data_IF_232917691183
#
_entry.id   IF_232917691183
#
_cell.length_a   1.000
_cell.length_b   1.000
_cell.length_c   1.000
_cell.angle_alpha   90.00
_cell.angle_beta   90.00
_cell.angle_gamma   90.00
#
_symmetry.space_group_name_H-M   'P 1'
#
loop_
_entity.id
_entity.type
_entity.pdbx_description
1 polymer ?
#
# COMPACT_ATOMS: atom_id res chain seq x y z
N UNK A 1 0.43 22.94 -40.98
CA UNK A 1 1.17 21.76 -39.75
C UNK A 1 1.77 22.15 -38.78
N UNK A 2 0.79 22.25 -37.16
CA UNK A 2 1.49 22.56 -36.27
C UNK A 2 2.08 21.12 -35.80
N UNK A 3 3.66 21.73 -35.73
CA UNK A 3 4.57 20.20 -35.34
C UNK A 3 4.71 20.21 -33.94
N UNK A 4 4.14 19.23 -33.19
CA UNK A 4 3.99 19.19 -31.77
C UNK A 4 5.75 19.54 -31.13
N UNK A 5 5.91 20.63 -30.42
CA UNK A 5 7.37 20.60 -29.71
C UNK A 5 7.40 19.10 -28.90
N UNK A 6 8.85 18.99 -29.08
CA UNK A 6 9.06 17.99 -27.68
C UNK A 6 9.08 18.01 -26.46
N UNK A 7 8.27 16.77 -25.97
CA UNK A 7 7.56 17.33 -24.42
C UNK A 7 6.29 17.97 -23.95
N UNK A 8 5.67 18.13 -25.22
CA UNK A 8 4.29 18.56 -25.36
C UNK A 8 3.22 17.66 -24.40
N UNK A 9 3.57 16.53 -25.06
CA UNK A 9 2.60 15.47 -24.79
C UNK A 9 2.99 15.02 -23.09
N UNK A 10 4.09 15.17 -22.58
CA UNK A 10 4.50 14.65 -21.23
C UNK A 10 4.29 15.70 -20.04
N UNK A 11 4.00 17.56 -20.66
CA UNK A 11 3.17 18.23 -19.82
C UNK A 11 1.96 18.11 -19.39
N UNK A 12 1.31 17.92 -21.07
CA UNK A 12 -0.56 17.12 -20.78
C UNK A 12 0.08 16.30 -19.64
N UNK A 13 0.76 14.92 -19.93
CA UNK A 13 0.43 14.34 -18.59
C UNK A 13 0.49 14.68 -17.02
N UNK A 14 1.87 15.23 -17.17
CA UNK A 14 1.62 16.12 -15.87
C UNK A 14 1.14 17.14 -15.22
N UNK A 15 -0.11 17.59 -16.36
CA UNK A 15 -0.94 18.41 -15.80
C UNK A 15 -2.26 17.37 -15.11
N UNK A 16 -2.32 16.63 -16.10
CA UNK A 16 -3.37 15.19 -15.80
C UNK A 16 -3.13 14.81 -14.51
N UNK A 17 -2.07 14.33 -14.38
CA UNK A 17 -1.38 13.23 -12.77
C UNK A 17 -1.91 14.02 -12.02
N UNK A 18 -1.63 15.95 -11.75
CA UNK A 18 -1.96 16.87 -10.99
C UNK A 18 -3.54 16.35 -10.59
N UNK A 19 -4.22 16.39 -11.52
CA UNK A 19 -5.58 15.83 -10.96
C UNK A 19 -6.28 17.30 -11.68
N UNK A 20 -5.71 18.23 -12.75
CA UNK A 20 -6.24 18.65 -13.45
C UNK A 20 -7.63 18.04 -14.90
N UNK A 21 -8.57 19.04 -14.55
CA UNK A 21 -9.22 18.59 -15.68
C UNK A 21 -9.21 19.11 -17.59
N UNK A 22 -9.24 18.39 -18.23
CA UNK A 22 -9.26 18.70 -19.72
C UNK A 22 -9.32 20.51 -19.87
N UNK A 23 -10.36 21.02 -19.33
CA UNK A 23 -10.59 22.39 -19.41
C UNK A 23 -9.52 23.16 -18.52
N UNK A 24 -8.79 23.04 -17.63
CA UNK A 24 -7.93 23.38 -16.84
C UNK A 24 -6.45 23.32 -17.45
N UNK A 25 -6.47 22.00 -17.55
CA UNK A 25 -5.53 22.06 -19.01
C UNK A 25 -5.47 22.61 -19.89
N UNK A 26 -6.45 22.87 -21.09
CA UNK A 26 -6.43 23.63 -21.83
C UNK A 26 -6.19 25.19 -20.90
N UNK A 27 -6.97 25.42 -20.54
CA UNK A 27 -6.80 27.57 -20.54
C UNK A 27 -5.34 27.59 -19.65
N UNK A 28 -4.66 26.64 -18.85
CA UNK A 28 -3.25 26.50 -18.54
C UNK A 28 -2.32 26.63 -19.63
N UNK A 29 -2.78 25.72 -20.31
CA UNK A 29 -1.97 25.71 -21.68
C UNK A 29 -1.84 27.14 -22.52
N UNK A 30 -3.21 27.41 -22.63
CA UNK A 30 -3.37 28.96 -23.54
C UNK A 30 -2.83 29.82 -22.87
N UNK A 31 -2.60 30.11 -21.60
CA UNK A 31 -2.06 30.88 -20.19
C UNK A 31 -0.24 31.25 -20.41
N UNK A 32 -0.01 29.80 -20.58
CA UNK A 32 1.36 29.50 -20.17
C UNK A 32 1.95 29.54 -21.73
N UNK A 33 1.89 29.22 -22.81
CA UNK A 33 1.82 29.30 -23.99
C UNK A 33 1.55 29.96 -25.39
N UNK A 34 0.21 30.54 -24.87
CA UNK A 34 -0.65 30.81 -25.84
C UNK A 34 -1.04 30.22 -26.77
N UNK A 35 -1.12 29.37 -26.75
CA UNK A 35 -1.42 27.80 -27.62
C UNK A 35 -2.74 27.67 -27.31
N UNK A 36 -3.76 27.61 -28.13
CA UNK A 36 -5.45 26.83 -27.86
C UNK A 36 -4.64 26.07 -27.93
N UNK A 37 -5.26 24.58 -27.61
CA UNK A 37 -5.22 22.84 -27.25
C UNK A 37 -6.29 22.74 -27.07
N UNK A 38 -6.98 21.46 -28.71
CA UNK A 38 -8.29 20.82 -28.69
C UNK A 38 -8.49 20.00 -27.22
N UNK A 39 -9.40 19.96 -26.65
CA UNK A 39 -10.58 19.06 -25.79
C UNK A 39 -9.80 17.76 -26.13
N UNK A 40 -9.96 17.11 -27.35
CA UNK A 40 -9.81 15.92 -28.09
C UNK A 40 -8.25 15.52 -28.34
N UNK A 41 -7.09 16.59 -28.33
CA UNK A 41 -6.04 16.41 -28.30
C UNK A 41 -5.62 15.68 -27.01
N UNK A 42 -5.92 16.58 -25.83
CA UNK A 42 -5.79 16.08 -24.58
C UNK A 42 -6.31 15.04 -24.02
N UNK A 43 -7.79 14.63 -24.47
CA UNK A 43 -8.15 13.06 -24.10
C UNK A 43 -7.33 12.28 -24.92
N UNK A 44 -6.60 12.17 -26.01
CA UNK A 44 -6.16 11.58 -26.75
C UNK A 44 -4.80 10.99 -26.08
N UNK A 45 -4.14 11.90 -25.86
CA UNK A 45 -2.67 11.64 -25.02
C UNK A 45 -2.73 10.89 -23.39
N UNK A 46 -4.11 11.13 -22.76
CA UNK A 46 -4.39 10.81 -21.58
C UNK A 46 -4.71 9.02 -21.44
N UNK A 47 -5.64 9.06 -22.87
CA UNK A 47 -5.98 7.63 -23.47
C UNK A 47 -5.11 6.96 -23.58
N UNK A 48 -3.70 7.45 -24.47
CA UNK A 48 -2.53 6.87 -24.82
C UNK A 48 -1.93 6.66 -23.28
N UNK A 49 -2.06 6.75 -21.90
CA UNK A 49 -1.53 6.58 -21.29
C UNK A 49 -2.03 5.80 -19.92
N UNK A 50 -3.46 5.62 -21.18
CA UNK A 50 -4.48 4.87 -19.89
C UNK A 50 -3.62 3.33 -20.54
N UNK A 51 -3.80 3.03 -21.93
CA UNK A 51 -2.78 1.92 -22.95
C UNK A 51 -1.72 1.64 -21.77
N UNK A 52 -0.85 2.57 -21.65
CA UNK A 52 0.50 2.17 -21.45
C UNK A 52 0.59 1.44 -19.84
N UNK A 53 -0.23 2.19 -18.93
CA UNK A 53 -0.86 1.41 -17.61
C UNK A 53 -1.66 0.54 -17.63
N UNK A 54 -2.03 0.11 -18.99
CA UNK A 54 -2.85 -1.41 -19.04
C UNK A 54 -1.48 -2.61 -19.80
N UNK A 55 -0.74 -1.96 -20.21
CA UNK A 55 0.33 -2.68 -20.18
C UNK A 55 1.79 -2.96 -19.83
N UNK A 56 1.65 -2.31 -18.63
CA UNK A 56 2.40 -1.91 -17.69
C UNK A 56 2.07 -3.00 -16.71
N UNK A 57 0.80 -2.57 -16.28
CA UNK A 57 -0.32 -3.87 -15.34
C UNK A 57 -0.26 -4.98 -15.77
N UNK A 58 -0.05 -5.28 -16.79
CA UNK A 58 0.03 -6.84 -17.32
C UNK A 58 1.50 -7.15 -17.88
N UNK A 59 1.82 -6.74 -17.31
CA UNK A 59 3.49 -7.16 -17.50
C UNK A 59 4.07 -8.05 -17.06
N UNK A 60 4.90 -9.24 -17.54
CA UNK A 60 5.97 -10.28 -16.75
C UNK A 60 6.34 -10.02 -15.42
N UNK A 61 6.49 -10.29 -14.26
CA UNK A 61 6.84 -10.15 -13.40
C UNK A 61 7.96 -11.30 -12.94
N UNK A 62 8.72 -11.05 -12.06
CA UNK A 62 9.81 -11.92 -11.31
C UNK A 62 8.88 -13.12 -10.71
N UNK A 63 10.13 -14.15 -10.62
CA UNK A 63 9.53 -15.37 -10.36
C UNK A 63 9.21 -15.66 -8.45
N UNK A 64 10.37 -14.53 -8.31
CA UNK A 64 10.79 -14.78 -6.57
C UNK A 64 11.09 -13.10 -6.14
N UNK A 65 9.86 -13.17 -5.36
CA UNK A 65 10.04 -11.67 -4.52
C UNK A 65 10.34 -12.15 -2.75
N UNK A 66 11.04 -11.86 -2.38
CA UNK A 66 11.48 -11.76 -1.06
C UNK A 66 10.15 -11.34 0.05
N UNK A 67 9.84 -10.15 -0.43
CA UNK A 67 8.85 -9.57 0.62
C UNK A 67 7.92 -9.09 -0.29
N UNK A 68 6.71 -8.64 -0.14
CA UNK A 68 5.45 -8.43 -0.87
C UNK A 68 4.58 -7.38 0.10
N UNK A 69 4.58 -6.26 0.01
CA UNK A 69 3.97 -5.58 0.24
C UNK A 69 2.23 -5.05 -0.12
N UNK A 70 1.18 -5.38 0.51
CA UNK A 70 0.17 -5.53 0.23
C UNK A 70 -0.77 -4.32 1.04
N UNK A 71 -1.23 -2.98 0.49
CA UNK A 71 -1.82 -1.82 0.98
C UNK A 71 -2.68 -1.00 0.34
N UNK A 72 -3.50 -0.22 0.32
CA UNK A 72 -4.42 0.34 -0.05
C UNK A 72 -4.63 2.23 0.89
N UNK A 73 -4.19 2.72 -0.34
CA UNK A 73 -4.00 4.49 -0.83
C UNK A 73 -5.43 4.60 -0.76
N UNK A 74 -6.53 5.74 0.16
CA UNK A 74 -7.28 6.33 -0.24
C UNK A 74 -7.18 7.70 -1.35
N UNK A 75 -7.68 7.50 -2.40
CA UNK A 75 -7.33 9.04 -3.10
C UNK A 75 -8.70 9.22 -3.40
N UNK A 76 -9.09 10.94 -3.45
CA UNK A 76 -10.16 12.03 -4.01
C UNK A 76 -10.19 11.75 -5.48
N UNK A 77 -10.94 11.35 -5.96
CA UNK A 77 -11.60 11.25 -7.38
C UNK A 77 -12.82 11.66 -7.56
N UNK A 78 -12.79 13.15 -8.63
CA UNK A 78 -13.95 13.64 -9.35
C UNK A 78 -14.73 12.78 -10.28
N UNK A 79 -15.73 12.49 -9.96
CA UNK A 79 -16.84 11.99 -11.00
C UNK A 79 -18.13 12.66 -10.88
N UNK A 80 -18.22 13.62 -11.09
CA UNK A 80 -19.49 14.91 -10.62
C UNK A 80 -19.26 15.07 -9.62
N UNK A 81 -19.28 14.44 -8.29
CA UNK A 81 -18.90 14.91 -6.77
C UNK A 81 -17.56 14.23 -6.63
N UNK A 82 -16.95 14.90 -5.83
CA UNK A 82 -15.57 14.33 -5.55
C UNK A 82 -15.97 13.09 -4.01
N UNK A 83 -15.45 12.14 -4.48
CA UNK A 83 -15.48 10.77 -3.90
C UNK A 83 -14.00 9.91 -3.54
N UNK A 84 -14.22 9.18 -2.56
CA UNK A 84 -13.09 8.70 -1.79
C UNK A 84 -12.86 7.59 -2.07
N UNK A 85 -11.95 6.78 -3.18
CA UNK A 85 -11.68 5.42 -3.98
C UNK A 85 -10.61 5.04 -3.16
N UNK A 86 -10.86 3.76 -2.84
CA UNK A 86 -9.66 2.93 -2.44
C UNK A 86 -8.71 2.39 -3.75
N UNK A 87 -7.62 2.62 -3.56
CA UNK A 87 -6.59 2.37 -4.80
C UNK A 87 -5.52 1.20 -3.68
N UNK A 88 -5.20 0.03 -4.57
CA UNK A 88 -4.75 -0.92 -3.63
C UNK A 88 -3.27 -0.90 -4.58
N UNK A 89 -2.40 -1.45 -3.69
CA UNK A 89 -1.03 -1.43 -4.18
C UNK A 89 -0.57 -2.48 -4.18
N UNK A 90 0.35 -3.04 -4.77
CA UNK A 90 1.70 -4.11 -4.38
C UNK A 90 2.66 -3.81 -5.43
N UNK A 91 3.29 -3.68 -4.31
CA UNK A 91 4.99 -3.61 -3.88
C UNK A 91 6.00 -5.01 -3.76
N UNK A 92 6.84 -5.22 -4.46
CA UNK A 92 7.94 -6.05 -4.48
C UNK A 92 9.56 -5.67 -3.87
N UNK A 93 9.55 -6.20 -2.95
CA UNK A 93 11.17 -6.28 -2.94
C UNK A 93 11.57 -7.67 -4.05
N UNK A 94 12.57 -7.20 -4.90
CA UNK A 94 13.70 -8.09 -6.17
C UNK A 94 14.31 -8.60 -5.04
N UNK A 95 15.28 -10.02 -5.44
CA UNK A 95 15.98 -10.79 -5.52
C UNK A 95 17.76 -9.46 -5.01
N UNK A 96 17.65 -8.57 -5.68
CA UNK A 96 18.45 -7.26 -5.74
C UNK A 96 18.59 -6.67 -4.77
N UNK A 97 17.16 -6.68 -3.81
CA UNK A 97 16.54 -5.75 -3.36
C UNK A 97 16.29 -4.18 -3.30
N UNK A 98 15.88 -4.34 -4.24
CA UNK A 98 14.99 -3.24 -5.34
C UNK A 98 13.91 -3.29 -4.85
N UNK A 99 13.06 -1.95 -5.09
CA UNK A 99 11.77 -1.73 -4.80
C UNK A 99 10.92 -1.72 -6.30
N UNK A 100 10.05 -2.83 -6.28
CA UNK A 100 9.09 -2.58 -7.99
C UNK A 100 7.75 -2.80 -7.53
N UNK A 101 6.87 -1.96 -8.38
CA UNK A 101 5.16 -1.99 -8.00
C UNK A 101 5.22 -2.52 -8.75
N UNK A 102 4.71 -3.78 -8.16
CA UNK A 102 3.96 -4.60 -9.21
C UNK A 102 2.39 -4.90 -9.90
N UNK A 103 1.76 -4.34 -8.94
CA UNK A 103 0.66 -3.37 -9.49
C UNK A 103 -0.38 -2.71 -8.91
N UNK A 104 -1.37 -2.59 -9.53
CA UNK A 104 -2.56 -1.31 -8.75
C UNK A 104 -4.14 -1.62 -8.80
N UNK A 105 -4.61 -1.78 -8.29
CA UNK A 105 -6.35 -2.16 -8.37
C UNK A 105 -7.09 -1.50 -7.93
N UNK A 106 -7.92 -1.11 -8.50
CA UNK A 106 -9.54 -0.20 -8.15
C UNK A 106 -10.59 -0.81 -7.59
N UNK A 107 -10.98 -1.59 -6.70
CA UNK A 107 -11.83 -1.91 -6.38
C UNK A 107 -13.15 -1.16 -5.98
N UNK A 108 -14.36 -1.46 -5.96
CA UNK A 108 -15.74 -0.75 -6.08
C UNK A 108 -15.84 -1.48 -4.25
N UNK A 109 -15.53 -2.37 -3.85
CA UNK A 109 -16.17 -3.60 -2.92
C UNK A 109 -14.38 -3.83 -2.21
N UNK A 110 -13.91 -4.23 -0.69
CA UNK A 110 -13.36 -4.57 -0.36
C UNK A 110 -13.63 -6.08 -0.26
N UNK A 111 -13.05 -7.28 -0.29
CA UNK A 111 -13.57 -8.61 0.22
C UNK A 111 -12.24 -9.66 -0.24
N UNK A 112 -12.78 -10.57 0.29
CA UNK A 112 -11.90 -12.09 0.06
C UNK A 112 -11.56 -12.55 -1.49
N UNK A 113 -12.88 -11.92 -2.26
CA UNK A 113 -12.62 -12.51 -3.58
C UNK A 113 -12.20 -11.60 -4.31
N UNK A 114 -11.79 -10.29 -3.77
CA UNK A 114 -10.73 -9.56 -4.37
C UNK A 114 -9.55 -9.54 -4.41
N UNK A 115 -8.97 -9.87 -2.75
CA UNK A 115 -7.63 -10.22 -2.82
C UNK A 115 -7.45 -11.72 -3.79
N UNK A 116 -8.41 -12.61 -3.25
CA UNK A 116 -7.85 -13.68 -4.27
C UNK A 116 -7.62 -13.43 -5.62
N UNK A 117 -8.40 -12.35 -6.11
CA UNK A 117 -8.27 -11.83 -7.76
C UNK A 117 -6.99 -11.30 -8.24
N UNK A 118 -6.45 -10.56 -6.96
CA UNK A 118 -5.17 -9.53 -6.95
C UNK A 118 -3.74 -10.65 -6.92
N UNK A 119 -4.23 -11.38 -5.66
CA UNK A 119 -2.67 -12.40 -5.32
C UNK A 119 -2.66 -14.03 -6.62
N UNK A 120 -4.01 -14.15 -7.37
CA UNK A 120 -3.88 -14.57 -8.50
C UNK A 120 -3.34 -14.11 -10.25
N UNK A 121 -3.90 -12.63 -9.64
CA UNK A 121 -2.91 -11.89 -11.25
C UNK A 121 -1.59 -11.72 -10.88
N UNK A 122 -1.47 -11.81 -9.97
CA UNK A 122 0.39 -12.09 -9.63
C UNK A 122 1.05 -13.22 -10.02
N UNK A 123 0.36 -14.23 -9.62
CA UNK A 123 0.87 -15.76 -9.80
C UNK A 123 0.88 -15.25 -11.54
N UNK A 124 -0.58 -15.34 -12.26
CA UNK A 124 -0.51 -15.57 -13.93
C UNK A 124 0.57 -14.50 -14.15
N UNK A 125 0.74 -13.71 -13.78
CA UNK A 125 1.88 -12.90 -14.53
C UNK A 125 3.39 -12.79 -14.12
N UNK A 126 3.45 -14.53 -13.54
CA UNK A 126 5.28 -14.97 -13.50
C UNK A 126 5.47 -15.60 -11.44
N UNK A 127 4.33 -14.76 -11.15
CA UNK A 127 5.50 -14.97 -9.60
C UNK A 127 5.05 -16.42 -8.93
N UNK A 128 6.12 -17.05 -8.85
CA UNK A 128 5.85 -18.29 -8.38
C UNK A 128 6.03 -18.32 -6.83
N UNK A 129 6.84 -17.46 -6.25
CA UNK A 129 6.88 -17.46 -4.44
C UNK A 129 7.05 -16.14 -3.59
N UNK A 130 6.38 -15.87 -2.89
CA UNK A 130 6.50 -15.27 -2.11
C UNK A 130 7.22 -15.31 -0.47
N UNK A 131 7.92 -15.03 0.06
CA UNK A 131 8.70 -15.77 1.40
C UNK A 131 7.84 -14.77 2.66
N UNK A 132 7.48 -13.67 2.44
CA UNK A 132 6.63 -12.74 3.44
C UNK A 132 6.01 -11.84 2.81
N UNK A 133 4.77 -11.54 2.68
CA UNK A 133 3.96 -11.35 2.60
C UNK A 133 3.32 -10.06 4.04
N UNK A 134 3.60 -8.88 3.74
CA UNK A 134 3.28 -7.90 3.95
C UNK A 134 1.93 -7.40 3.81
N UNK A 135 0.76 -7.45 5.00
CA UNK A 135 -0.77 -6.94 4.67
C UNK A 135 -1.26 -6.13 6.21
N UNK A 136 -2.08 -5.03 6.10
CA UNK A 136 -2.79 -4.47 6.98
C UNK A 136 -3.89 -5.11 7.29
N UNK A 137 -4.19 -5.73 7.73
CA UNK A 137 -5.58 -6.40 8.53
C UNK A 137 -6.55 -6.42 8.12
N UNK A 138 -6.90 -6.40 6.54
CA UNK A 138 -7.74 -6.66 5.99
C UNK A 138 -8.15 -7.92 6.16
N UNK A 139 -9.68 -8.05 6.36
CA UNK A 139 -10.33 -9.34 6.38
C UNK A 139 -10.03 -9.98 5.07
N UNK A 140 -9.51 -11.68 4.89
CA UNK A 140 -10.16 -12.47 4.04
C UNK A 140 -8.56 -12.59 3.13
N UNK A 141 -7.49 -11.42 3.74
CA UNK A 141 -6.43 -11.42 2.66
C UNK A 141 -4.99 -12.33 3.27
N UNK A 142 -5.32 -12.69 4.33
CA UNK A 142 -4.41 -13.75 4.72
C UNK A 142 -4.74 -15.27 3.94
N UNK A 143 -6.27 -15.54 3.78
CA UNK A 143 -6.78 -16.66 3.44
C UNK A 143 -6.22 -16.59 2.01
N UNK A 144 -6.14 -15.60 1.02
CA UNK A 144 -6.31 -15.54 -0.03
C UNK A 144 -4.78 -15.77 -0.38
N UNK A 145 -3.76 -15.40 0.47
CA UNK A 145 -2.46 -15.38 0.17
C UNK A 145 -2.33 -16.71 -0.02
N UNK A 146 -2.72 -17.21 0.90
CA UNK A 146 -2.40 -18.86 1.57
C UNK A 146 -3.06 -19.59 0.48
N UNK A 147 -3.94 -19.34 0.36
CA UNK A 147 -4.67 -20.39 -1.15
C UNK A 147 -3.92 -19.98 -2.08
N UNK A 148 -3.20 -19.35 -2.97
CA UNK A 148 -2.30 -19.00 -4.06
C UNK A 148 -0.70 -19.02 -3.90
N UNK A 149 -0.15 -18.44 -2.58
CA UNK A 149 0.92 -18.89 -2.20
C UNK A 149 1.52 -19.53 -0.66
N UNK A 150 1.38 -20.87 -0.70
CA UNK A 150 1.30 -21.37 0.37
C UNK A 150 2.25 -21.64 1.50
N UNK A 151 3.34 -21.42 1.01
CA UNK A 151 4.47 -21.32 1.63
C UNK A 151 4.88 -19.79 1.98
N UNK A 152 4.00 -18.73 1.63
CA UNK A 152 4.16 -17.46 1.86
C UNK A 152 3.81 -17.21 3.51
N UNK A 153 5.02 -16.77 4.08
CA UNK A 153 4.48 -16.04 5.64
C UNK A 153 3.50 -14.96 5.87
N UNK A 154 2.37 -14.99 6.33
CA UNK A 154 1.99 -13.20 6.21
C UNK A 154 2.24 -12.57 7.33
N UNK A 155 2.48 -11.56 7.37
CA UNK A 155 3.06 -10.58 8.68
C UNK A 155 1.75 -9.52 8.46
N UNK A 156 1.40 -9.64 9.65
CA UNK A 156 0.65 -8.09 9.82
C UNK A 156 1.55 -6.97 9.82
N UNK A 157 1.46 -5.82 9.36
CA UNK A 157 2.01 -4.53 9.37
C UNK A 157 1.37 -3.92 10.61
N UNK A 158 3.15 -3.82 11.23
CA UNK A 158 2.80 -3.08 12.43
C UNK A 158 2.76 -1.47 12.82
N UNK A 159 3.23 -1.37 11.57
CA UNK A 159 2.73 0.43 11.67
C UNK A 159 1.13 0.49 11.60
N UNK A 160 0.44 -0.35 10.49
CA UNK A 160 -0.84 -0.39 10.74
C UNK A 160 -1.87 -0.13 12.12
N UNK A 161 -0.85 -1.67 12.67
CA UNK A 161 -1.78 -2.18 14.23
C UNK A 161 -1.00 -1.19 15.12
N UNK A 162 -0.23 0.07 15.04
CA UNK A 162 0.45 0.84 15.97
C UNK A 162 -0.45 2.60 15.63
N UNK A 163 -1.05 2.46 14.06
CA UNK A 163 -1.59 3.47 13.64
C UNK A 163 -3.39 3.40 14.58
N UNK A 164 -3.99 2.22 14.15
CA UNK A 164 -4.88 1.75 14.56
C UNK A 164 -5.33 1.70 16.01
N UNK A 165 -4.66 1.02 16.84
CA UNK A 165 -4.22 1.19 18.38
C UNK A 165 -4.23 2.82 18.68
N UNK A 166 -3.48 3.69 18.04
CA UNK A 166 -3.60 5.14 18.44
C UNK A 166 -5.06 5.68 18.19
N UNK A 167 -5.67 5.51 17.08
CA UNK A 167 -7.06 5.88 16.84
C UNK A 167 -8.16 5.70 17.87
N UNK A 168 -7.90 4.83 18.85
CA UNK A 168 -8.96 4.68 20.01
C UNK A 168 -8.36 5.58 21.55
N UNK A 169 -6.79 6.27 21.50
CA UNK A 169 -6.40 6.93 22.20
C UNK A 169 -6.76 8.43 21.98
N UNK A 170 -6.93 9.26 23.24
CA UNK A 170 -6.81 10.92 23.69
C UNK A 170 -5.72 11.32 23.09
N UNK A 171 -5.66 12.54 22.06
CA UNK A 171 -4.50 13.17 21.97
C UNK A 171 -3.78 13.30 23.10
N UNK A 172 -3.61 13.82 24.12
CA UNK A 172 -2.54 14.09 25.59
C UNK A 172 -2.22 12.58 25.98
N UNK A 173 -3.03 11.16 25.24
CA UNK A 173 -2.45 10.41 25.94
C UNK A 173 -1.43 9.24 24.78
N UNK A 174 -1.68 9.93 23.37
CA UNK A 174 -0.85 9.38 22.23
C UNK A 174 0.62 9.18 22.65
N UNK A 175 1.53 9.95 22.74
CA UNK A 175 2.74 9.69 23.41
C UNK A 175 3.03 8.83 23.61
N UNK A 176 2.45 8.88 24.96
CA UNK A 176 2.51 7.57 26.32
C UNK A 176 2.57 6.58 25.61
N UNK A 177 1.31 6.27 24.97
CA UNK A 177 0.54 4.46 24.51
C UNK A 177 1.66 4.15 23.54
N UNK A 178 2.20 5.23 22.13
CA UNK A 178 3.00 5.09 20.86
C UNK A 178 4.11 4.31 21.67
N UNK A 179 5.06 5.19 23.04
CA UNK A 179 6.10 4.63 23.56
C UNK A 179 5.93 3.25 24.14
N UNK A 180 4.95 2.52 24.83
CA UNK A 180 4.94 1.35 25.39
C UNK A 180 4.16 0.14 24.20
N UNK A 181 3.81 0.77 23.34
CA UNK A 181 3.51 -0.05 22.02
C UNK A 181 4.96 -0.47 21.39
N UNK A 182 5.81 0.38 21.24
CA UNK A 182 6.93 0.72 20.59
C UNK A 182 7.88 -0.56 21.24
N UNK A 183 7.86 -0.57 22.75
CA UNK A 183 8.60 -1.76 23.58
C UNK A 183 8.29 -2.83 23.03
N UNK A 184 6.87 -3.37 22.57
CA UNK A 184 6.22 -4.79 22.18
C UNK A 184 7.20 -4.65 20.62
N UNK A 185 7.32 -4.04 19.74
CA UNK A 185 7.40 -4.41 18.34
C UNK A 185 8.88 -4.77 18.13
N UNK A 186 9.66 -3.09 19.13
CA UNK A 186 11.33 -3.23 19.63
C UNK A 186 12.16 -4.57 19.99
N UNK A 187 11.10 -5.45 20.43
CA UNK A 187 11.53 -6.40 21.69
C UNK A 187 12.58 -7.44 20.76
N UNK A 188 13.62 -8.06 21.36
CA UNK A 188 14.92 -9.12 20.98
C UNK A 188 13.94 -9.98 20.11
N UNK A 189 12.83 -10.76 20.83
CA UNK A 189 12.23 -12.07 20.73
C UNK A 189 10.84 -12.11 20.82
N UNK A 190 10.08 -12.86 20.58
CA UNK A 190 8.55 -13.02 20.38
C UNK A 190 8.33 -13.22 22.24
N UNK A 191 9.10 -13.26 22.56
CA UNK A 191 8.78 -14.52 24.21
C UNK A 191 8.55 -12.50 24.91
N UNK A 192 9.68 -11.90 24.56
CA UNK A 192 9.87 -10.66 25.18
C UNK A 192 9.24 -9.42 24.50
N UNK A 193 8.65 -9.65 23.95
CA UNK A 193 7.66 -8.82 23.10
C UNK A 193 6.20 -9.14 23.51
N UNK A 194 5.66 -10.63 24.26
CA UNK A 194 4.51 -10.98 24.67
C UNK A 194 4.69 -10.70 25.76
N UNK A 195 5.47 -10.42 26.78
CA UNK A 195 5.80 -9.91 28.13
C UNK A 195 5.52 -8.25 27.98
N UNK A 196 6.07 -6.98 27.21
CA UNK A 196 5.78 -5.98 27.24
C UNK A 196 4.13 -5.62 26.79
N UNK A 197 3.26 -6.67 25.84
CA UNK A 197 2.04 -6.86 25.74
C UNK A 197 1.41 -6.91 27.38
N UNK A 198 1.62 -7.74 27.93
CA UNK A 198 1.60 -7.65 28.90
C UNK A 198 1.66 -7.02 30.11
N UNK A 199 2.75 -5.85 30.06
CA UNK A 199 3.07 -4.95 30.77
C UNK A 199 2.16 -3.72 29.85
N UNK A 200 2.17 -3.70 29.09
CA UNK A 200 1.14 -2.63 28.08
C UNK A 200 -0.49 -3.10 28.90
N UNK A 201 -1.08 -3.93 28.54
CA UNK A 201 -2.40 -4.70 29.04
C UNK A 201 -2.66 -4.08 30.39
N UNK A 202 -1.54 -4.59 31.22
CA UNK A 202 -1.76 -3.92 32.85
C UNK A 202 -1.91 -2.66 33.06
N UNK A 203 -1.04 -2.09 32.37
CA UNK A 203 -1.18 -0.57 32.82
C UNK A 203 -2.35 0.54 31.32
N UNK A 204 -2.79 -0.20 30.61
CA UNK A 204 -3.44 0.33 29.81
C UNK A 204 -5.24 -0.14 29.40
N UNK A 205 -5.45 -0.97 29.59
CA UNK A 205 -6.83 -1.83 29.65
C UNK A 205 -8.11 -1.55 30.42
N UNK A 206 -7.26 -0.77 31.90
CA UNK A 206 -8.89 -0.18 32.32
C UNK A 206 -9.30 0.98 31.09
N UNK A 207 -8.28 1.90 30.06
CA UNK A 207 -8.84 3.17 30.11
C UNK A 207 -8.84 2.85 27.69
N UNK A 208 -8.35 1.42 27.55
CA UNK A 208 -8.36 1.01 26.17
C UNK A 208 -7.66 -0.20 26.04
N UNK A 209 -8.52 -1.15 26.68
CA UNK A 209 -9.14 -2.42 26.72
C UNK A 209 -8.90 -3.04 24.77
N UNK A 210 -9.63 -2.34 23.60
CA UNK A 210 -9.62 -2.58 22.92
C UNK A 210 -8.29 -2.77 22.08
N UNK A 211 -6.77 -2.16 22.04
CA UNK A 211 -5.86 -2.20 21.86
C UNK A 211 -4.82 -4.05 22.26
N UNK A 212 -4.93 -4.06 23.40
CA UNK A 212 -4.86 -5.40 23.67
C UNK A 212 -5.40 -6.61 23.53
N UNK A 213 -6.27 -6.54 23.22
CA UNK A 213 -7.50 -7.35 22.70
C UNK A 213 -6.92 -7.72 20.99
N UNK A 214 -6.81 -6.15 20.30
CA UNK A 214 -6.63 -6.75 18.90
C UNK A 214 -5.21 -7.30 18.66
N UNK A 215 -4.17 -6.48 19.21
CA UNK A 215 -3.05 -7.56 19.90
C UNK A 215 -2.82 -8.51 20.02
N UNK A 216 -3.11 -9.37 20.91
CA UNK A 216 -3.68 -10.91 21.60
C UNK A 216 -4.29 -11.62 20.20
N UNK A 217 -5.52 -11.06 19.00
CA UNK A 217 -5.95 -11.81 18.46
C UNK A 217 -5.32 -11.56 17.38
N UNK A 218 -4.60 -10.67 16.69
CA UNK A 218 -3.39 -10.60 15.67
C UNK A 218 -2.34 -11.08 15.75
N UNK A 219 -1.88 -11.97 17.30
CA UNK A 219 -0.84 -12.12 17.28
C UNK A 219 0.67 -12.96 16.75
N UNK A 220 -0.33 -14.57 16.59
CA UNK A 220 0.04 -15.26 15.36
C UNK A 220 0.62 -14.66 14.06
N UNK A 221 0.07 -13.78 14.06
CA UNK A 221 0.72 -12.76 12.68
C UNK A 221 1.48 -11.81 12.80
N UNK A 222 1.99 -11.86 14.04
CA UNK A 222 2.65 -10.56 14.40
C UNK A 222 3.59 -11.15 14.50
N UNK A 223 3.80 -12.16 15.31
CA UNK A 223 5.11 -12.94 16.13
C UNK A 223 5.99 -13.34 14.64
N UNK A 224 5.90 -13.56 13.61
CA UNK A 224 6.62 -14.18 12.43
C UNK A 224 7.77 -12.97 12.42
N UNK A 225 7.76 -12.12 12.53
CA UNK A 225 8.44 -10.70 12.70
C UNK A 225 9.98 -10.94 13.16
N UNK A 226 9.54 -11.42 14.47
CA UNK A 226 10.66 -12.04 15.14
C UNK A 226 11.92 -12.93 15.00
N UNK A 227 11.26 -13.75 14.23
CA UNK A 227 12.27 -15.00 13.35
C UNK A 227 13.29 -14.60 12.47
N UNK A 228 13.28 -13.08 12.03
CA UNK A 228 14.08 -12.22 11.27
C UNK A 228 15.17 -11.59 11.46
N UNK A 229 16.26 -11.29 10.85
CA UNK A 229 17.29 -10.85 11.39
C UNK A 229 17.21 -9.00 11.31
N UNK A 230 17.46 -8.62 12.07
CA UNK A 230 17.46 -7.04 12.49
C UNK A 230 17.42 -6.02 10.86
N UNK A 231 18.19 -6.68 10.20
CA UNK A 231 18.36 -6.01 8.78
C UNK A 231 16.72 -6.26 8.07
N UNK A 232 16.48 -7.16 8.64
CA UNK A 232 15.11 -7.52 7.78
C UNK A 232 13.78 -7.25 8.35
N UNK A 233 13.71 -7.31 9.69
CA UNK A 233 13.42 -6.82 10.25
C UNK A 233 12.88 -5.46 9.85
N UNK A 234 13.94 -4.50 10.19
CA UNK A 234 13.51 -3.04 9.37
C UNK A 234 13.22 -2.63 8.23
N UNK A 235 13.35 -3.57 7.09
CA UNK A 235 12.38 -3.44 5.89
C UNK A 235 10.97 -3.70 5.88
N UNK A 236 10.69 -4.57 6.62
CA UNK A 236 9.72 -5.49 6.99
C UNK A 236 9.12 -3.74 7.94
N UNK A 237 9.48 -3.37 9.01
CA UNK A 237 9.02 -2.58 9.40
C UNK A 237 8.61 -1.40 9.25
N UNK A 238 9.86 -0.61 7.98
CA UNK A 238 9.66 0.62 7.27
C UNK A 238 8.64 0.29 6.14
N UNK A 239 7.15 0.55 6.32
CA UNK A 239 6.17 0.55 5.43
C UNK A 239 6.29 2.19 4.68
N UNK A 240 6.68 2.65 5.32
CA UNK A 240 7.42 3.94 4.33
C UNK A 240 7.88 3.70 2.46
N UNK A 241 7.39 2.44 2.59
CA UNK A 241 7.84 2.08 1.35
C UNK A 241 7.14 2.13 -0.01
N UNK A 242 5.77 2.94 0.75
CA UNK A 242 4.39 3.36 0.20
C UNK A 242 4.08 4.53 0.56
N UNK A 243 4.61 5.37 1.68
CA UNK A 243 4.73 6.74 2.25
C UNK A 243 5.80 7.61 1.74
N UNK A 244 6.82 6.86 0.96
CA UNK A 244 7.91 7.51 0.64
C UNK A 244 8.12 8.04 -0.36
#
# INVERSE_FOLDING_TARGET
>A
HQTRWAGFDDKIISLYARGMTVREIQAHLEEMYGTEVSPSLISSVTDAVADEVKTWQARPLDAIYPIVYLDCIHVKVREGAVRVKAVYLAIGITMTGDKEVLGLWLAQTEGAKFWLQVVTELRNRGVQDIFIACVDGLKGFPDAIEAVFPKAVVQLCIVHMVRHSLNYVSWKRRKEVAADLRRIYTATTAEEAELMLGEFEARWDAEYQPIGQSWRRNWSRLIPFFDYPPEIRKVIYTTNAIES
#
